data_IF_921929664451
#
_entry.id   IF_921929664451
#
_cell.length_a   1.000
_cell.length_b   1.000
_cell.length_c   1.000
_cell.angle_alpha   90.00
_cell.angle_beta   90.00
_cell.angle_gamma   90.00
#
_symmetry.space_group_name_H-M   'P 1'
#
loop_
_entity.id
_entity.type
_entity.pdbx_description
1 polymer ?
#
# COMPACT_ATOMS: atom_id res chain seq x y z
N UNK A 1 -9.53 -19.96 14.04
CA UNK A 1 -11.21 -19.38 14.25
C UNK A 1 -11.41 -20.41 12.99
N UNK A 2 -12.38 -20.54 12.60
CA UNK A 2 -13.18 -21.44 11.96
C UNK A 2 -13.31 -20.91 10.50
N UNK A 3 -13.40 -21.52 9.35
CA UNK A 3 -13.97 -21.14 7.85
C UNK A 3 -15.16 -20.05 7.81
N UNK A 4 -16.19 -20.91 8.83
CA UNK A 4 -17.45 -20.04 8.76
C UNK A 4 -17.13 -18.95 9.29
N UNK A 5 -16.91 -19.00 10.39
CA UNK A 5 -16.50 -17.40 11.38
C UNK A 5 -15.81 -16.96 10.73
N UNK A 6 -14.37 -17.52 10.30
CA UNK A 6 -13.87 -15.94 9.14
C UNK A 6 -14.53 -15.05 8.12
N UNK A 7 -15.38 -16.22 7.61
CA UNK A 7 -16.51 -15.75 6.55
C UNK A 7 -17.10 -14.59 6.91
N UNK A 8 -17.96 -14.63 8.22
CA UNK A 8 -18.90 -14.43 8.73
C UNK A 8 -18.13 -12.84 9.28
N UNK A 9 -17.13 -12.88 10.02
CA UNK A 9 -16.10 -11.44 10.30
C UNK A 9 -16.33 -10.97 8.52
N UNK A 10 -15.34 -11.00 7.40
CA UNK A 10 -14.89 -10.68 6.48
C UNK A 10 -16.21 -9.95 6.15
N UNK A 11 -17.59 -10.82 5.78
CA UNK A 11 -18.78 -9.90 5.57
C UNK A 11 -19.07 -9.01 6.00
N UNK A 12 -19.02 -9.01 7.33
CA UNK A 12 -19.42 -7.89 8.38
C UNK A 12 -18.76 -7.01 8.41
N UNK A 13 -17.70 -7.06 8.69
CA UNK A 13 -16.69 -5.78 7.63
C UNK A 13 -16.72 -5.19 7.04
N UNK A 14 -16.91 -6.03 5.88
CA UNK A 14 -16.92 -5.53 4.28
C UNK A 14 -18.33 -4.55 4.37
N UNK A 15 -19.57 -4.82 5.03
CA UNK A 15 -21.10 -4.65 4.74
C UNK A 15 -20.84 -3.01 5.83
N UNK A 16 -19.45 -3.16 6.90
CA UNK A 16 -19.46 -2.19 8.12
C UNK A 16 -18.13 -0.62 7.19
N UNK A 17 -18.32 -1.34 5.79
CA UNK A 17 -16.86 -0.24 5.40
C UNK A 17 -15.77 -0.03 6.10
N UNK A 18 -15.28 -1.35 7.11
CA UNK A 18 -13.86 -1.81 7.89
C UNK A 18 -13.49 -1.96 6.52
N UNK A 19 -12.61 -1.69 5.65
CA UNK A 19 -11.87 -2.57 4.79
C UNK A 19 -10.30 -2.48 5.21
N UNK A 20 -9.91 -1.68 5.84
CA UNK A 20 -8.46 -2.15 6.87
C UNK A 20 -8.72 -3.81 7.71
N UNK A 21 -9.48 -4.20 8.20
CA UNK A 21 -10.20 -5.37 9.27
C UNK A 21 -9.97 -5.97 7.86
N UNK A 22 -11.36 -6.06 7.38
CA UNK A 22 -11.60 -7.03 6.11
C UNK A 22 -10.01 -7.26 5.32
N UNK A 23 -9.40 -6.45 4.60
CA UNK A 23 -8.02 -7.15 3.72
C UNK A 23 -7.11 -7.70 4.83
N UNK A 24 -7.33 -7.32 6.02
CA UNK A 24 -5.78 -8.11 6.86
C UNK A 24 -6.61 -9.75 6.65
N UNK A 25 -8.15 -9.51 7.05
CA UNK A 25 -8.37 -11.26 7.27
C UNK A 25 -8.48 -12.07 5.95
N UNK A 26 -8.43 -11.18 4.66
CA UNK A 26 -8.14 -12.13 3.35
C UNK A 26 -6.70 -12.02 3.26
N UNK A 27 -6.02 -11.25 3.34
CA UNK A 27 -4.59 -11.58 3.33
C UNK A 27 -3.85 -12.78 4.13
N UNK A 28 -4.27 -12.55 5.21
CA UNK A 28 -4.05 -13.71 6.46
C UNK A 28 -4.33 -15.43 6.26
N UNK A 29 -5.24 -15.27 5.13
CA UNK A 29 -6.32 -16.81 4.71
C UNK A 29 -6.06 -16.91 3.32
N UNK A 30 -5.28 -16.49 2.65
CA UNK A 30 -5.98 -16.09 1.22
C UNK A 30 -6.17 -17.43 0.55
N UNK A 31 -5.19 -18.65 1.05
CA UNK A 31 -5.45 -19.80 0.46
C UNK A 31 -6.90 -20.68 0.97
N UNK A 32 -6.77 -20.94 2.32
CA UNK A 32 -8.38 -21.25 2.51
C UNK A 32 -9.77 -20.59 2.02
N UNK A 33 -9.78 -18.88 2.14
CA UNK A 33 -10.43 -18.64 1.55
C UNK A 33 -10.85 -18.54 -0.14
N UNK A 34 -9.51 -18.74 -1.11
CA UNK A 34 -9.52 -19.40 -2.62
C UNK A 34 -10.09 -20.54 -2.71
N UNK A 35 -10.15 -21.61 -1.85
CA UNK A 35 -10.72 -22.77 -1.74
C UNK A 35 -12.67 -22.21 -1.51
N UNK A 36 -13.01 -21.31 -1.03
CA UNK A 36 -14.11 -21.60 -0.41
C UNK A 36 -14.71 -19.81 -1.03
N UNK A 37 -14.22 -19.24 -2.05
CA UNK A 37 -14.63 -17.46 -2.25
C UNK A 37 -16.14 -17.75 -2.63
N UNK A 38 -16.37 -18.86 -3.05
CA UNK A 38 -18.54 -18.66 -3.22
C UNK A 38 -19.45 -18.50 -2.00
N UNK A 39 -18.75 -18.78 -0.90
CA UNK A 39 -18.97 -18.69 0.69
C UNK A 39 -19.37 -16.70 0.80
N UNK A 40 -18.10 -16.10 0.38
CA UNK A 40 -17.82 -14.43 0.48
C UNK A 40 -19.31 -13.43 -0.23
N UNK A 41 -19.64 -12.72 0.40
CA UNK A 41 -20.50 -11.98 -0.28
C UNK A 41 -20.10 -10.94 -1.50
N UNK A 42 -20.58 -10.71 -2.66
CA UNK A 42 -19.97 -10.11 -3.52
C UNK A 42 -18.66 -8.86 -3.52
N UNK A 43 -18.46 -7.92 -2.38
CA UNK A 43 -17.85 -6.99 -1.94
C UNK A 43 -16.92 -7.66 -1.30
N UNK A 44 -16.75 -8.46 -0.81
CA UNK A 44 -15.68 -9.59 -0.21
C UNK A 44 -14.99 -10.49 -1.30
N UNK A 45 -15.42 -10.79 -2.03
CA UNK A 45 -15.58 -11.66 -3.14
C UNK A 45 -14.50 -10.84 -4.08
N UNK A 46 -15.08 -9.76 -4.52
CA UNK A 46 -14.24 -8.63 -5.42
C UNK A 46 -13.03 -8.57 -4.97
N UNK A 47 -12.99 -8.29 -3.26
CA UNK A 47 -11.63 -7.75 -2.72
C UNK A 47 -10.99 -9.03 -2.66
N UNK A 48 -11.17 -10.16 -2.48
CA UNK A 48 -10.40 -11.32 -2.21
C UNK A 48 -9.71 -11.32 -3.76
N UNK A 49 -10.66 -11.42 -4.84
CA UNK A 49 -9.97 -11.34 -6.31
C UNK A 49 -9.00 -10.18 -6.52
N UNK A 50 -8.91 -9.07 -5.98
CA UNK A 50 -8.37 -8.12 -6.45
C UNK A 50 -7.03 -8.38 -5.38
N UNK A 51 -6.77 -8.74 -4.40
CA UNK A 51 -5.90 -9.10 -3.17
C UNK A 51 -4.90 -10.44 -4.09
N UNK A 52 -5.92 -11.16 -4.36
CA UNK A 52 -4.94 -12.74 -5.17
C UNK A 52 -4.04 -12.31 -6.36
N UNK A 53 -4.96 -11.48 -7.45
CA UNK A 53 -4.34 -11.29 -9.03
C UNK A 53 -3.44 -9.89 -8.53
N UNK A 54 -3.62 -9.40 -7.49
CA UNK A 54 -2.38 -8.51 -7.10
C UNK A 54 -0.98 -9.47 -6.28
N UNK A 55 -1.32 -10.29 -5.82
CA UNK A 55 -0.02 -10.85 -5.29
C UNK A 55 0.77 -12.05 -6.26
N UNK A 56 -0.03 -12.44 -7.36
CA UNK A 56 0.13 -13.41 -8.43
C UNK A 56 0.78 -12.74 -9.10
N UNK A 57 0.55 -10.70 -9.16
CA UNK A 57 1.55 -10.25 -10.14
C UNK A 57 2.76 -9.67 -9.98
N UNK A 58 2.89 -10.10 -8.30
CA UNK A 58 4.26 -9.93 -7.60
C UNK A 58 4.39 -8.39 -7.22
N UNK A 59 2.97 -7.89 -7.05
CA UNK A 59 2.66 -6.27 -6.69
C UNK A 59 3.56 -6.56 -5.23
N UNK A 60 4.02 -5.47 -4.55
CA UNK A 60 4.38 -5.67 -3.31
C UNK A 60 3.97 -4.14 -2.85
N UNK A 61 2.93 -4.03 -2.12
CA UNK A 61 2.82 -2.65 -1.64
C UNK A 61 3.89 -2.31 -0.77
N UNK A 62 3.96 -1.02 -0.45
CA UNK A 62 4.75 0.31 -0.19
C UNK A 62 4.56 -0.77 1.81
N UNK A 63 5.90 -0.93 2.41
CA UNK A 63 5.89 -1.31 4.07
C UNK A 63 4.98 0.19 4.50
N UNK A 64 5.08 -0.16 5.65
CA UNK A 64 4.75 0.90 6.80
C UNK A 64 6.15 1.64 7.09
N UNK A 65 7.27 1.56 7.04
CA UNK A 65 8.81 2.30 6.95
C UNK A 65 8.55 3.01 5.60
N UNK A 66 8.10 2.31 4.68
CA UNK A 66 8.75 3.45 3.23
C UNK A 66 7.48 3.89 3.49
N UNK A 67 6.07 4.00 3.81
CA UNK A 67 4.80 5.21 3.67
C UNK A 67 5.89 6.33 4.79
N UNK A 68 6.41 5.97 5.69
CA UNK A 68 7.04 6.61 6.82
C UNK A 68 7.95 7.47 6.04
N UNK A 69 8.44 6.65 5.30
CA UNK A 69 9.68 7.44 4.30
C UNK A 69 8.76 8.45 3.71
N UNK A 70 8.12 8.51 3.03
CA UNK A 70 7.61 9.48 2.19
C UNK A 70 6.62 10.72 2.87
N UNK A 71 5.90 10.06 3.97
CA UNK A 71 5.53 11.67 4.89
C UNK A 71 6.78 11.99 5.61
N UNK A 72 7.80 11.74 6.09
CA UNK A 72 9.12 12.73 6.30
C UNK A 72 9.34 13.39 4.68
N UNK A 73 9.86 13.04 3.86
CA UNK A 73 10.03 13.93 2.60
C UNK A 73 9.07 15.12 2.37
N UNK A 74 7.51 14.61 2.24
CA UNK A 74 6.60 15.77 2.05
C UNK A 74 6.93 16.59 3.19
N UNK A 75 6.97 16.16 4.54
CA UNK A 75 7.04 16.89 5.49
C UNK A 75 8.10 17.97 5.25
N UNK A 76 9.56 17.55 4.91
CA UNK A 76 10.18 17.96 4.85
C UNK A 76 10.41 19.16 3.59
N UNK A 77 10.17 18.71 2.60
CA UNK A 77 9.98 19.42 1.26
C UNK A 77 8.94 20.61 1.43
N UNK A 78 7.62 20.74 2.28
CA UNK A 78 6.82 21.53 2.47
C UNK A 78 7.51 22.46 3.27
N UNK A 79 9.06 22.61 3.71
CA UNK A 79 9.48 23.67 4.81
C UNK A 79 10.46 24.04 4.16
N UNK A 80 10.69 22.98 2.58
CA UNK A 80 11.97 23.57 2.03
C UNK A 80 13.00 23.02 2.39
N UNK A 81 13.54 22.50 3.75
CA UNK A 81 14.92 21.32 4.28
C UNK A 81 15.39 20.63 4.00
N UNK A 82 16.08 20.98 2.01
CA UNK A 82 16.46 19.79 0.95
C UNK A 82 17.15 19.08 1.80
N UNK A 83 18.26 19.66 2.95
CA UNK A 83 19.32 18.49 3.82
C UNK A 83 18.48 17.69 4.19
N UNK A 84 17.60 17.61 5.10
CA UNK A 84 16.85 16.53 5.78
C UNK A 84 16.21 15.42 4.53
N UNK A 85 15.78 16.00 3.41
CA UNK A 85 15.54 15.38 2.51
C UNK A 85 16.69 14.13 1.86
N UNK A 86 17.65 14.88 1.76
CA UNK A 86 18.66 14.50 1.17
C UNK A 86 19.39 13.50 2.27
N UNK A 87 19.25 13.55 3.43
CA UNK A 87 19.75 12.44 4.51
C UNK A 87 18.48 11.23 4.31
N UNK A 88 17.48 11.75 4.27
CA UNK A 88 16.09 10.86 4.56
C UNK A 88 16.54 9.41 2.70
N UNK A 89 16.69 10.12 2.02
CA UNK A 89 16.72 9.46 0.70
C UNK A 89 17.20 8.39 0.46
N UNK A 90 18.84 8.72 1.33
CA UNK A 90 20.00 8.29 1.12
C UNK A 90 19.91 6.75 1.50
N UNK A 91 20.48 5.98 1.47
CA UNK A 91 20.20 4.32 1.21
C UNK A 91 19.37 3.79 0.92
N UNK A 92 18.31 4.36 0.25
CA UNK A 92 16.58 4.27 0.08
C UNK A 92 16.46 4.37 -1.56
N UNK A 93 17.74 4.05 -2.63
CA UNK A 93 17.18 4.52 -4.42
C UNK A 93 16.18 3.95 -4.89
N UNK A 94 16.84 2.57 -4.12
CA UNK A 94 14.86 1.59 -5.13
C UNK A 94 13.59 2.10 -4.70
N UNK A 95 13.37 2.68 -3.97
CA UNK A 95 11.88 3.12 -3.76
C UNK A 95 11.83 4.07 -4.67
N UNK A 96 12.79 4.69 -5.33
CA UNK A 96 12.93 6.24 -6.38
C UNK A 96 12.45 5.64 -7.19
N UNK A 97 12.63 4.76 -7.83
CA UNK A 97 12.48 3.75 -9.22
C UNK A 97 10.92 2.60 -8.89
N UNK A 98 10.34 2.75 -7.92
CA UNK A 98 8.98 2.68 -7.78
C UNK A 98 7.82 3.80 -8.15
N UNK A 99 7.18 3.30 -8.82
CA UNK A 99 5.92 4.12 -9.37
C UNK A 99 4.82 4.71 -7.97
N UNK A 100 4.65 3.57 -7.41
CA UNK A 100 3.92 4.03 -6.01
C UNK A 100 4.04 4.47 -5.25
N UNK A 101 5.37 4.80 -5.44
CA UNK A 101 6.36 5.30 -3.79
C UNK A 101 6.35 6.63 -4.75
N UNK A 102 6.44 7.01 -5.27
CA UNK A 102 6.52 8.21 -6.49
C UNK A 102 5.11 8.77 -6.00
N UNK A 103 4.00 8.32 -6.94
CA UNK A 103 2.62 8.71 -6.37
C UNK A 103 2.07 8.94 -5.28
N UNK A 104 2.76 8.64 -4.30
CA UNK A 104 2.42 9.17 -2.68
C UNK A 104 3.22 10.49 -2.19
N UNK A 105 4.15 11.04 -3.04
CA UNK A 105 5.31 12.06 -3.00
C UNK A 105 3.85 13.36 -3.39
N UNK A 106 4.12 14.43 -2.72
CA UNK A 106 3.56 15.90 -2.41
C UNK A 106 4.09 16.47 -3.95
N UNK A 107 3.35 18.03 -4.53
CA UNK A 107 4.24 18.46 -5.26
C UNK A 107 5.70 18.92 -5.77
N UNK A 108 5.86 19.49 -4.14
CA UNK A 108 6.88 20.12 -3.44
C UNK A 108 8.03 19.10 -3.46
N UNK A 109 7.62 18.15 -3.17
CA UNK A 109 8.53 16.74 -2.96
C UNK A 109 9.13 16.21 -4.43
N UNK A 110 8.62 16.52 -5.13
CA UNK A 110 8.15 15.80 -6.68
C UNK A 110 9.18 17.00 -7.19
N UNK A 111 9.26 18.02 -7.20
CA UNK A 111 9.76 19.25 -8.25
C UNK A 111 11.35 19.19 -7.25
N UNK A 112 11.37 19.01 -5.94
CA UNK A 112 12.87 19.01 -5.07
C UNK A 112 13.64 17.77 -5.76
N UNK A 113 13.08 16.84 -5.36
CA UNK A 113 13.43 15.03 -6.11
C UNK A 113 13.55 15.29 -7.59
N UNK A 114 13.43 15.94 -8.75
CA UNK A 114 13.76 15.85 -9.74
C UNK A 114 14.49 16.86 -9.78
N UNK A 115 14.53 18.12 -9.42
CA UNK A 115 15.68 19.15 -9.31
C UNK A 115 17.33 18.54 -8.82
N UNK A 116 16.42 17.63 -7.90
CA UNK A 116 18.24 17.02 -7.21
C UNK A 116 18.66 15.62 -8.13
N UNK A 117 17.66 15.22 -9.54
CA UNK A 117 17.73 13.99 -10.28
C UNK A 117 17.80 12.95 -9.64
N UNK A 118 16.74 12.60 -8.24
CA UNK A 118 16.44 11.83 -7.65
C UNK A 118 15.37 11.09 -8.38
N UNK A 119 14.25 11.52 -9.14
CA UNK A 119 13.74 10.94 -9.82
C UNK A 119 13.60 11.61 -10.94
N UNK A 120 12.73 10.94 -12.20
CA UNK A 120 12.38 11.62 -13.68
C UNK A 120 11.63 12.77 -13.69
N UNK A 121 11.34 13.08 -14.41
CA UNK A 121 10.53 14.68 -14.67
C UNK A 121 9.24 13.40 -14.86
N UNK A 122 8.20 13.82 -14.30
CA UNK A 122 6.98 13.56 -14.79
C UNK A 122 6.30 14.01 -15.76
#
# INVERSE_FOLDING_TARGET
MGIKELILKINQSVEELDLVTTRKYIEENLEVLNGNKNLLKGNARELLVFLTNRLESGYEPLTRGEMATVSAINSFASKFDVRSIKVTIKDKEQLFLRKDFIDHLNADAKIILEGMGAIQKG
#
